data_IF_871944724128
#
_entry.id   IF_871944724128
#
_cell.length_a   1.000
_cell.length_b   1.000
_cell.length_c   1.000
_cell.angle_alpha   90.00
_cell.angle_beta   90.00
_cell.angle_gamma   90.00
#
_symmetry.space_group_name_H-M   'P 1'
#
loop_
_entity.id
_entity.type
_entity.pdbx_description
1 polymer ?
#
# COMPACT_ATOMS: atom_id res chain seq x y z
N UNK A 1 -13.10 -0.94 13.06
CA UNK A 1 -12.91 -1.32 11.61
C UNK A 1 -12.77 0.12 10.88
N UNK A 2 -12.61 0.22 9.92
CA UNK A 2 -12.11 1.66 9.30
C UNK A 2 -13.52 1.34 8.28
N UNK A 3 -14.36 2.29 8.05
CA UNK A 3 -15.92 2.63 7.65
C UNK A 3 -16.85 1.61 8.20
N UNK A 4 -17.03 1.17 9.66
CA UNK A 4 -17.51 0.97 10.06
C UNK A 4 -17.98 1.05 11.40
N UNK A 5 -19.02 1.81 11.48
CA UNK A 5 -19.58 2.38 12.68
C UNK A 5 -20.68 1.54 14.15
N UNK A 6 -19.89 1.04 14.87
CA UNK A 6 -20.64 0.01 15.73
C UNK A 6 -20.40 0.78 17.31
N UNK A 7 -22.36 0.79 17.58
CA UNK A 7 -22.13 1.45 18.79
C UNK A 7 -21.79 0.26 19.66
N UNK A 8 -21.26 0.52 20.95
CA UNK A 8 -20.88 -0.53 22.39
C UNK A 8 -22.41 -0.89 22.66
N UNK A 9 -22.55 -1.78 22.61
CA UNK A 9 -24.18 -2.41 23.33
C UNK A 9 -23.75 -3.95 23.81
N UNK A 10 -24.84 -4.66 24.54
CA UNK A 10 -24.79 -6.03 24.63
C UNK A 10 -24.57 -6.95 23.76
N UNK A 11 -24.65 -6.87 22.82
CA UNK A 11 -24.50 -7.57 21.45
C UNK A 11 -23.21 -7.55 20.73
N UNK A 12 -21.85 -6.40 21.24
CA UNK A 12 -21.19 -5.68 20.53
C UNK A 12 -20.26 -7.06 19.65
N UNK A 13 -20.23 -8.35 20.52
CA UNK A 13 -19.29 -9.12 19.90
C UNK A 13 -20.14 -9.71 19.02
N UNK A 14 -20.99 -10.07 18.65
CA UNK A 14 -21.94 -10.24 17.72
C UNK A 14 -22.20 -9.17 16.69
N UNK A 15 -22.53 -8.23 16.68
CA UNK A 15 -22.64 -6.89 16.11
C UNK A 15 -21.24 -6.58 15.43
N UNK A 16 -19.77 -7.16 15.90
CA UNK A 16 -18.84 -6.76 15.36
C UNK A 16 -18.18 -7.69 14.95
N UNK A 17 -18.78 -9.32 15.04
CA UNK A 17 -18.91 -10.65 13.79
C UNK A 17 -19.43 -10.39 12.74
N UNK A 18 -20.68 -9.49 12.91
CA UNK A 18 -21.67 -9.39 11.63
C UNK A 18 -21.02 -8.26 10.83
N UNK A 19 -20.34 -7.18 11.84
CA UNK A 19 -19.75 -6.13 10.75
C UNK A 19 -18.40 -6.61 9.94
N UNK A 20 -18.31 -7.92 10.47
CA UNK A 20 -16.89 -8.00 9.67
C UNK A 20 -16.89 -9.20 8.12
N UNK A 21 -18.17 -10.15 9.17
CA UNK A 21 -18.70 -10.86 7.84
C UNK A 21 -19.63 -10.02 6.53
N UNK A 22 -19.69 -8.82 6.82
CA UNK A 22 -20.60 -8.00 6.34
C UNK A 22 -20.04 -6.70 5.41
N UNK A 23 -18.82 -7.28 5.71
CA UNK A 23 -17.92 -5.92 5.44
C UNK A 23 -17.97 -6.37 3.70
N UNK A 24 -18.24 -5.23 2.98
CA UNK A 24 -18.34 -5.00 1.48
C UNK A 24 -16.91 -4.35 1.43
N UNK A 25 -15.98 -5.01 0.37
CA UNK A 25 -14.95 -4.66 0.23
C UNK A 25 -14.82 -3.44 -0.78
N UNK A 26 -14.59 -2.15 0.14
CA UNK A 26 -15.05 -0.74 0.09
C UNK A 26 -13.55 -0.41 -1.23
N UNK A 27 -13.83 -0.06 -2.26
CA UNK A 27 -12.68 0.09 -3.11
C UNK A 27 -12.35 1.37 -2.87
N UNK A 28 -12.35 2.33 -1.96
CA UNK A 28 -12.14 3.35 -1.47
C UNK A 28 -10.85 3.23 -0.51
N UNK A 29 -9.17 3.64 -0.72
CA UNK A 29 -8.49 3.09 -0.33
C UNK A 29 -8.01 4.23 0.83
N UNK A 30 -8.57 5.13 0.34
CA UNK A 30 -7.87 6.98 1.48
C UNK A 30 -9.62 6.94 1.98
N UNK A 31 -9.76 7.27 3.33
CA UNK A 31 -11.09 7.51 3.72
C UNK A 31 -11.22 8.95 4.24
N UNK A 32 -12.18 9.60 4.60
CA UNK A 32 -11.92 10.67 5.57
C UNK A 32 -12.84 10.48 6.55
N UNK A 33 -12.74 10.56 7.60
CA UNK A 33 -13.92 9.96 8.71
C UNK A 33 -14.64 11.42 9.00
N UNK A 34 -16.07 11.28 8.95
CA UNK A 34 -16.87 12.84 9.10
C UNK A 34 -16.41 14.49 9.25
N UNK A 35 -16.93 15.01 10.31
CA UNK A 35 -16.41 16.70 9.62
C UNK A 35 -14.63 16.73 10.48
N UNK A 36 -13.91 17.56 10.40
CA UNK A 36 -12.43 18.14 10.54
C UNK A 36 -13.14 18.88 12.09
N UNK A 37 -12.11 18.57 13.03
CA UNK A 37 -11.87 18.93 14.21
C UNK A 37 -11.73 20.13 14.00
N UNK A 38 -12.78 21.46 14.88
CA UNK A 38 -12.51 23.05 14.76
C UNK A 38 -10.90 23.64 15.17
N UNK A 39 -10.36 22.82 15.96
CA UNK A 39 -8.86 22.89 16.05
C UNK A 39 -7.95 22.34 14.76
N UNK A 40 -8.42 21.96 13.81
CA UNK A 40 -7.99 22.02 12.29
C UNK A 40 -7.79 23.54 11.68
N UNK A 41 -6.21 24.19 11.43
CA UNK A 41 -6.31 25.26 10.84
C UNK A 41 -5.96 25.70 9.75
N UNK A 42 -6.37 26.41 8.91
CA UNK A 42 -5.83 26.76 7.93
C UNK A 42 -4.57 27.66 7.32
N UNK A 43 -3.82 27.38 6.46
CA UNK A 43 -2.51 28.08 6.03
C UNK A 43 -2.90 29.76 5.66
N UNK A 44 -2.40 30.58 5.37
CA UNK A 44 -2.57 31.83 5.14
C UNK A 44 -3.63 32.06 3.54
N UNK A 45 -3.69 31.01 3.00
CA UNK A 45 -4.73 30.98 1.76
C UNK A 45 -5.72 30.02 1.56
N UNK A 46 -6.30 29.98 3.19
CA UNK A 46 -7.55 28.96 3.48
C UNK A 46 -7.42 27.85 3.25
N UNK A 47 -6.38 27.17 2.89
CA UNK A 47 -6.60 25.82 2.90
C UNK A 47 -6.23 24.87 3.85
N UNK A 48 -6.56 23.66 4.20
CA UNK A 48 -6.23 22.82 5.54
C UNK A 48 -4.96 21.93 4.90
N UNK A 49 -3.95 21.26 5.69
CA UNK A 49 -2.69 20.79 5.12
C UNK A 49 -3.08 19.46 4.45
N UNK A 50 -4.28 18.51 4.59
CA UNK A 50 -4.26 18.16 3.65
C UNK A 50 -4.65 18.00 2.40
N UNK A 51 -5.30 19.22 1.98
CA UNK A 51 -5.12 20.22 0.81
C UNK A 51 -4.05 20.76 -0.05
N UNK A 52 -3.20 20.98 0.75
CA UNK A 52 -1.91 21.70 0.21
C UNK A 52 -1.12 20.53 -0.05
N UNK A 53 -1.11 19.25 0.97
CA UNK A 53 -0.17 18.45 0.74
C UNK A 53 -0.76 17.17 -0.98
N UNK A 54 -1.58 16.98 -0.89
CA UNK A 54 -2.45 16.63 -2.32
C UNK A 54 -1.64 16.99 -3.69
N UNK A 55 -0.93 16.23 -4.37
CA UNK A 55 -0.76 17.00 -5.47
C UNK A 55 -1.13 16.79 -6.61
N UNK A 56 -2.78 16.44 -6.63
CA UNK A 56 -3.65 15.92 -7.60
C UNK A 56 -5.07 17.02 -7.09
N UNK A 57 -4.92 17.71 -6.35
CA UNK A 57 -5.44 18.61 -5.87
C UNK A 57 -7.28 17.77 -6.00
N UNK A 58 -6.84 16.28 -5.29
CA UNK A 58 -8.06 15.50 -5.02
C UNK A 58 -8.76 15.85 -3.73
N UNK A 59 -8.43 16.91 -3.03
CA UNK A 59 -9.11 17.53 -1.57
C UNK A 59 -9.54 18.41 -1.84
N UNK A 60 -11.05 18.42 -2.02
CA UNK A 60 -11.95 19.72 -2.17
C UNK A 60 -12.58 20.35 -1.01
N UNK A 61 -12.94 21.28 -0.66
CA UNK A 61 -13.63 21.66 0.59
C UNK A 61 -14.88 22.28 -0.26
N UNK A 62 -15.74 21.56 1.19
CA UNK A 62 -17.46 21.73 0.96
C UNK A 62 -17.72 23.17 1.92
N UNK A 63 -18.20 23.85 1.20
CA UNK A 63 -19.10 25.38 2.10
C UNK A 63 -19.77 24.64 2.83
N UNK A 64 -20.61 23.70 2.37
CA UNK A 64 -22.04 23.74 3.52
C UNK A 64 -22.11 23.06 4.17
N UNK A 65 -20.63 21.92 4.65
CA UNK A 65 -20.46 21.14 5.53
C UNK A 65 -19.19 21.63 6.12
N UNK A 66 -18.62 22.85 5.90
CA UNK A 66 -17.49 23.61 6.19
C UNK A 66 -16.19 22.65 6.87
N UNK A 67 -15.93 21.62 5.70
CA UNK A 67 -15.26 20.24 5.54
C UNK A 67 -14.65 20.00 4.55
N UNK A 68 -13.63 19.44 4.43
CA UNK A 68 -12.86 18.80 3.34
C UNK A 68 -13.77 17.11 3.08
N UNK A 69 -13.30 17.39 1.61
CA UNK A 69 -14.08 15.24 1.08
C UNK A 69 -13.05 15.28 0.47
N UNK A 70 -13.08 14.25 -0.12
CA UNK A 70 -11.73 13.81 -1.47
C UNK A 70 -12.58 13.37 -2.81
N UNK A 71 -12.24 13.61 -3.69
CA UNK A 71 -12.73 13.62 -5.05
C UNK A 71 -12.30 12.18 -5.06
N UNK A 72 -12.44 11.21 -5.90
CA UNK A 72 -12.31 9.92 -5.61
C UNK A 72 -11.31 9.65 -7.64
N UNK A 73 -12.39 10.76 -8.38
CA UNK A 73 -11.97 10.48 -10.08
C UNK A 73 -10.30 11.13 -9.95
N UNK A 74 -9.75 12.30 -9.05
CA UNK A 74 -8.44 12.93 -8.74
C UNK A 74 -7.86 12.21 -7.82
N UNK A 75 -8.36 11.42 -7.28
CA UNK A 75 -7.20 10.57 -6.08
C UNK A 75 -6.78 9.86 -6.39
N UNK A 76 -5.65 9.31 -6.47
CA UNK A 76 -4.27 8.18 -7.58
C UNK A 76 -4.42 6.98 -5.74
N UNK A 77 -4.50 7.58 -4.95
CA UNK A 77 -4.28 6.43 -3.75
C UNK A 77 -3.07 6.94 -2.89
N UNK A 78 -2.20 7.81 -2.64
CA UNK A 78 -0.87 8.23 -2.87
C UNK A 78 -0.42 7.83 -1.23
N UNK A 79 -2.15 8.56 -0.01
CA UNK A 79 -1.34 8.45 1.19
C UNK A 79 -1.01 9.79 1.78
N UNK A 80 -0.11 10.90 0.95
CA UNK A 80 0.11 11.71 1.48
C UNK A 80 -0.92 12.91 2.53
N UNK A 81 -1.86 12.94 2.62
CA UNK A 81 -2.91 13.69 3.17
C UNK A 81 -3.22 12.58 4.65
N UNK A 82 -3.07 11.18 4.59
CA UNK A 82 -2.87 10.49 5.55
C UNK A 82 -1.99 11.28 6.79
N UNK A 83 -0.87 10.72 6.23
CA UNK A 83 0.47 11.52 6.97
C UNK A 83 0.14 12.83 7.51
N UNK A 84 -0.18 13.55 6.24
CA UNK A 84 -0.36 14.97 6.52
C UNK A 84 -1.60 15.27 7.70
N UNK A 85 -2.30 14.28 7.68
CA UNK A 85 -3.55 14.52 8.85
C UNK A 85 -3.36 14.52 10.54
N UNK A 86 -2.55 15.27 11.35
CA UNK A 86 -2.83 15.55 12.21
C UNK A 86 -3.31 15.04 13.68
N UNK A 87 -5.05 14.53 12.97
CA UNK A 87 -6.05 15.17 13.83
C UNK A 87 -6.57 13.19 13.50
N UNK A 88 -5.87 12.18 12.48
CA UNK A 88 -6.18 11.29 12.06
C UNK A 88 -7.66 10.91 12.17
N UNK A 89 -8.33 12.08 10.85
CA UNK A 89 -9.55 11.94 10.17
C UNK A 89 -9.59 11.77 8.84
N UNK A 90 -7.98 11.47 8.15
CA UNK A 90 -7.97 10.49 7.05
C UNK A 90 -6.89 9.64 6.93
N UNK A 91 -7.81 8.67 6.87
CA UNK A 91 -7.40 7.23 7.17
C UNK A 91 -7.09 6.33 5.65
N UNK A 92 -5.96 5.52 5.55
CA UNK A 92 -5.70 4.38 4.51
C UNK A 92 -6.72 3.20 5.33
N UNK A 93 -6.69 2.21 4.00
CA UNK A 93 -7.54 1.34 4.28
C UNK A 93 -7.03 -0.07 5.04
N UNK A 94 -7.29 -0.61 6.55
CA UNK A 94 -6.19 -1.05 7.24
C UNK A 94 -6.33 -2.90 6.61
N UNK A 95 -5.27 -3.50 5.85
CA UNK A 95 -5.50 -4.73 5.74
C UNK A 95 -4.98 -5.90 6.89
N UNK A 96 -4.62 -5.05 7.65
CA UNK A 96 -4.09 -6.03 8.84
C UNK A 96 -4.91 -7.56 9.17
N UNK A 97 -6.20 -7.00 9.66
CA UNK A 97 -7.30 -7.68 10.02
C UNK A 97 -7.56 -9.14 8.78
N UNK A 98 -7.73 -9.30 7.97
CA UNK A 98 -7.83 -9.64 7.12
C UNK A 98 -6.74 -11.24 7.05
N UNK A 99 -5.46 -10.19 6.57
CA UNK A 99 -4.27 -10.95 6.78
C UNK A 99 -4.10 -12.50 8.11
N UNK A 100 -4.43 -11.62 9.18
CA UNK A 100 -4.79 -12.68 10.40
C UNK A 100 -5.44 -13.86 10.11
N UNK A 101 -6.85 -13.45 9.59
CA UNK A 101 -7.60 -14.36 9.11
C UNK A 101 -7.65 -15.41 8.12
N UNK A 102 -6.86 -14.98 7.25
CA UNK A 102 -5.73 -16.07 6.12
C UNK A 102 -4.46 -16.88 6.76
N UNK A 103 -4.04 -16.18 7.58
CA UNK A 103 -2.56 -16.92 8.38
C UNK A 103 -3.31 -17.95 9.23
N UNK A 104 -4.80 -17.47 10.28
CA UNK A 104 -5.21 -18.79 11.11
C UNK A 104 -6.16 -19.84 10.18
N UNK A 105 -6.45 -19.32 9.28
CA UNK A 105 -6.84 -20.65 8.30
C UNK A 105 -6.00 -21.30 7.65
N UNK A 106 -4.84 -21.79 7.67
CA UNK A 106 -3.83 -22.61 7.47
C UNK A 106 -3.39 -22.13 5.80
N UNK A 107 -3.77 -21.31 5.06
CA UNK A 107 -3.52 -20.99 3.69
C UNK A 107 -2.08 -20.78 3.90
N UNK A 108 -1.45 -21.25 2.30
CA UNK A 108 -0.11 -20.80 2.36
C UNK A 108 0.10 -19.12 2.23
N UNK A 109 0.84 -18.57 2.95
CA UNK A 109 0.86 -16.87 2.71
C UNK A 109 2.63 -16.86 2.68
N UNK A 110 2.66 -16.20 1.69
CA UNK A 110 4.49 -15.84 1.41
C UNK A 110 4.28 -14.19 1.49
N UNK A 111 5.18 -13.80 2.38
CA UNK A 111 5.95 -12.38 2.72
C UNK A 111 6.69 -11.96 1.68
N UNK A 112 5.87 -11.03 0.59
CA UNK A 112 6.90 -10.40 -0.20
C UNK A 112 7.53 -8.98 -0.08
N UNK A 113 8.53 -8.99 0.56
CA UNK A 113 9.04 -7.82 1.08
C UNK A 113 9.88 -6.64 0.31
N UNK A 114 9.47 -5.73 0.34
CA UNK A 114 10.07 -4.40 -0.47
C UNK A 114 11.54 -4.21 -0.19
N UNK A 115 12.46 -4.09 -1.18
CA UNK A 115 14.25 -3.90 -0.39
C UNK A 115 13.91 -3.14 0.93
N UNK A 116 13.69 -2.19 1.04
CA UNK A 116 13.62 -1.15 1.66
C UNK A 116 13.30 -1.29 3.05
N UNK A 117 12.86 -2.70 3.39
CA UNK A 117 12.79 -3.52 4.71
C UNK A 117 13.63 -3.27 5.97
N UNK A 118 15.19 -3.28 4.86
CA UNK A 118 16.49 -3.41 5.59
C UNK A 118 16.47 -1.89 6.35
N UNK A 119 17.06 -1.91 7.38
CA UNK A 119 16.54 -0.44 8.59
C UNK A 119 15.94 0.33 8.90
N UNK A 120 14.86 -0.70 8.34
CA UNK A 120 13.69 -0.39 9.01
C UNK A 120 13.09 -0.60 10.83
N UNK A 121 13.79 -1.86 10.73
CA UNK A 121 13.15 -2.22 12.48
C UNK A 121 14.34 -1.92 13.45
N UNK A 122 15.73 -1.60 13.36
CA UNK A 122 16.72 -1.52 13.82
C UNK A 122 18.34 -1.69 13.33
N UNK A 123 18.78 -1.32 13.39
CA UNK A 123 20.36 -1.39 13.01
C UNK A 123 20.63 -2.87 12.93
N UNK A 124 20.37 -3.20 14.13
CA UNK A 124 20.52 -4.92 14.37
C UNK A 124 20.03 -5.77 14.21
N UNK A 125 18.74 -5.15 13.13
CA UNK A 125 17.64 -6.62 12.66
C UNK A 125 18.47 -6.98 11.05
N UNK A 126 18.60 -8.14 11.02
CA UNK A 126 18.87 -9.02 10.03
C UNK A 126 17.85 -9.34 9.00
N UNK A 127 17.79 -9.59 8.11
CA UNK A 127 16.95 -10.49 6.63
C UNK A 127 16.73 -11.71 7.27
N UNK A 128 17.47 -12.27 7.75
CA UNK A 128 16.90 -13.85 8.60
C UNK A 128 16.27 -13.44 9.64
N UNK A 129 16.58 -12.64 10.71
CA UNK A 129 15.81 -12.27 11.64
C UNK A 129 14.14 -12.08 11.73
N UNK A 130 13.89 -10.91 9.99
CA UNK A 130 12.80 -10.95 9.40
C UNK A 130 12.13 -11.89 9.33
N UNK A 131 12.84 -12.81 8.37
CA UNK A 131 12.29 -14.17 8.31
C UNK A 131 11.55 -14.76 9.35
N UNK A 132 12.36 -15.19 10.40
CA UNK A 132 12.08 -15.75 11.65
C UNK A 132 11.05 -14.97 11.77
N UNK A 133 10.73 -13.56 12.46
CA UNK A 133 9.45 -12.94 12.79
C UNK A 133 8.00 -13.22 12.20
N UNK A 134 8.00 -13.27 10.33
CA UNK A 134 6.94 -13.63 9.40
C UNK A 134 6.94 -14.91 10.35
N UNK A 135 7.66 -15.91 10.31
CA UNK A 135 7.63 -17.44 10.16
C UNK A 135 6.86 -17.73 11.81
N UNK A 136 7.42 -16.59 12.31
CA UNK A 136 6.44 -16.69 14.08
C UNK A 136 5.57 -16.05 14.26
N UNK A 137 5.16 -15.02 13.24
CA UNK A 137 4.03 -14.45 13.00
C UNK A 137 2.45 -15.65 12.40
N UNK A 138 3.20 -16.58 11.44
CA UNK A 138 2.24 -17.44 10.60
C UNK A 138 2.37 -17.26 9.36
N UNK A 139 3.35 -16.88 8.58
CA UNK A 139 4.00 -16.78 7.54
C UNK A 139 4.52 -17.99 7.02
N UNK A 140 3.77 -18.63 5.71
CA UNK A 140 5.10 -19.54 5.53
C UNK A 140 6.30 -19.56 4.96
N UNK A 141 6.42 -18.42 4.12
CA UNK A 141 7.92 -18.07 4.32
C UNK A 141 7.69 -16.41 3.81
N UNK A 142 8.75 -15.88 3.49
CA UNK A 142 9.60 -14.41 3.15
C UNK A 142 10.67 -14.39 1.75
N UNK A 143 10.08 -13.88 1.26
CA UNK A 143 10.54 -13.75 -0.31
C UNK A 143 10.89 -11.96 -0.39
N UNK A 144 12.46 -11.62 -0.79
CA UNK A 144 12.68 -10.26 -0.98
C UNK A 144 12.13 -10.20 -2.64
N UNK A 145 11.83 -8.75 -2.64
CA UNK A 145 11.12 -8.25 -3.97
C UNK A 145 12.26 -7.71 -4.54
N UNK A 146 13.56 -7.56 -4.13
CA UNK A 146 14.52 -7.39 -5.02
C UNK A 146 15.17 -8.21 -5.76
N UNK A 147 14.79 -9.11 -5.99
CA UNK A 147 15.29 -10.55 -6.84
C UNK A 147 14.27 -10.02 -8.31
N UNK A 148 13.04 -9.89 -8.13
CA UNK A 148 12.12 -9.42 -8.63
C UNK A 148 12.36 -8.10 -9.42
N UNK A 149 12.93 -7.00 -9.08
CA UNK A 149 13.72 -5.90 -9.35
C UNK A 149 14.56 -5.89 -10.19
N UNK A 150 15.60 -7.30 -9.74
CA UNK A 150 16.90 -6.98 -11.04
C UNK A 150 15.68 -7.98 -12.17
N UNK A 151 15.44 -8.92 -12.23
CA UNK A 151 14.45 -9.44 -13.70
C UNK A 151 13.72 -8.39 -14.14
N UNK A 152 13.12 -7.40 -13.70
CA UNK A 152 12.51 -6.02 -14.37
C UNK A 152 13.37 -5.36 -14.83
N UNK A 153 14.87 -5.04 -14.17
CA UNK A 153 16.01 -4.14 -14.43
C UNK A 153 16.38 -4.74 -16.06
N UNK A 154 16.61 -6.25 -15.98
CA UNK A 154 17.14 -6.94 -17.29
C UNK A 154 16.56 -6.83 -18.15
N UNK A 155 14.91 -6.89 -17.73
CA UNK A 155 14.12 -6.68 -19.12
C UNK A 155 13.29 -5.54 -19.60
N UNK A 156 13.32 -4.35 -18.64
CA UNK A 156 13.54 -2.72 -19.17
C UNK A 156 14.65 -2.47 -20.14
N UNK A 157 16.05 -2.84 -19.32
CA UNK A 157 17.47 -2.64 -20.26
C UNK A 157 17.33 -3.22 -21.29
N UNK A 158 16.72 -4.49 -21.85
CA UNK A 158 16.41 -4.99 -23.34
C UNK A 158 15.71 -4.40 -23.76
N UNK A 159 14.45 -3.63 -23.30
CA UNK A 159 13.32 -2.46 -24.10
C UNK A 159 14.18 -1.92 -24.49
N UNK A 160 14.88 -1.02 -23.47
CA UNK A 160 15.64 0.44 -23.83
C UNK A 160 16.55 0.20 -24.91
N UNK A 161 17.16 -0.83 -24.90
CA UNK A 161 18.40 -1.16 -26.26
C UNK A 161 17.51 -1.33 -27.82
N UNK A 162 16.38 -1.46 -27.53
CA UNK A 162 15.74 -1.66 -28.70
C UNK A 162 14.85 -0.26 -29.41
N UNK A 163 14.35 0.06 -28.37
CA UNK A 163 13.52 1.77 -28.22
C UNK A 163 14.51 2.88 -28.64
N UNK A 164 15.68 3.32 -27.61
CA UNK A 164 16.53 4.47 -27.56
C UNK A 164 17.53 4.04 -28.90
N UNK A 165 17.33 4.34 -29.71
CA UNK A 165 18.29 4.46 -30.63
C UNK A 165 19.07 5.75 -31.74
N UNK A 166 18.25 6.65 -30.84
CA UNK A 166 19.01 7.68 -31.09
C UNK A 166 18.65 9.06 -29.97
N UNK A 167 19.39 10.62 -29.87
CA UNK A 167 19.15 11.47 -28.99
C UNK A 167 17.85 11.95 -28.73
N UNK A 168 16.76 11.34 -29.60
CA UNK A 168 15.53 11.92 -29.59
C UNK A 168 14.77 11.06 -28.90
N UNK A 169 15.11 9.54 -28.53
CA UNK A 169 14.20 8.81 -28.39
C UNK A 169 14.48 8.50 -26.38
N UNK A 170 13.40 8.64 -26.39
CA UNK A 170 13.03 7.93 -24.54
C UNK A 170 12.58 7.39 -24.00
N UNK A 171 12.96 6.83 -23.04
CA UNK A 171 11.98 5.65 -22.36
C UNK A 171 12.16 6.34 -21.12
N UNK A 172 11.35 5.53 -19.97
CA UNK A 172 10.98 5.99 -18.65
C UNK A 172 10.63 4.38 -17.80
N UNK A 173 11.88 3.96 -17.01
CA UNK A 173 12.12 3.06 -16.68
C UNK A 173 11.49 2.73 -14.87
N UNK A 174 11.52 4.51 -14.53
CA UNK A 174 10.85 4.16 -12.86
C UNK A 174 9.54 4.21 -13.33
N UNK A 175 9.02 3.06 -13.69
CA UNK A 175 7.39 2.56 -13.62
C UNK A 175 7.10 1.88 -12.78
N UNK A 176 7.76 1.44 -11.80
CA UNK A 176 7.51 0.74 -10.50
C UNK A 176 7.01 1.62 -9.42
N UNK A 177 7.00 2.60 -9.83
CA UNK A 177 6.42 4.20 -8.60
C UNK A 177 4.89 4.15 -8.74
N UNK A 178 4.17 4.03 -8.55
CA UNK A 178 3.08 4.00 -9.43
C UNK A 178 1.92 5.76 -8.43
N UNK A 179 2.79 6.27 -7.91
CA UNK A 179 3.11 7.38 -7.77
C UNK A 179 3.30 8.48 -8.94
N UNK A 180 4.17 7.61 -9.19
CA UNK A 180 4.70 8.75 -10.55
C UNK A 180 4.31 7.91 -11.93
N UNK A 181 3.81 6.90 -12.41
CA UNK A 181 2.79 6.65 -12.60
C UNK A 181 1.71 7.45 -13.02
N UNK A 182 1.25 7.26 -12.13
CA UNK A 182 -0.11 8.42 -11.88
C UNK A 182 -0.55 9.89 -11.83
N UNK A 183 1.18 10.27 -12.12
CA UNK A 183 1.78 11.49 -12.30
C UNK A 183 1.47 11.55 -13.55
N UNK A 184 2.43 10.98 -14.54
CA UNK A 184 2.59 10.78 -16.12
C UNK A 184 0.96 10.86 -16.35
N UNK A 185 0.04 10.02 -16.20
CA UNK A 185 -1.14 9.46 -16.04
C UNK A 185 -2.13 10.95 -16.17
N UNK A 186 -1.84 11.53 -15.53
CA UNK A 186 -2.74 12.96 -14.82
C UNK A 186 -2.49 14.19 -15.42
N UNK A 187 -1.04 13.89 -15.31
CA UNK A 187 -0.69 15.37 -15.41
C UNK A 187 0.21 15.74 -16.80
N UNK A 188 1.14 14.83 -16.96
CA UNK A 188 2.05 14.57 -17.59
C UNK A 188 2.22 13.52 -19.17
N UNK A 189 0.68 13.88 -19.75
CA UNK A 189 0.30 12.64 -20.94
C UNK A 189 0.55 12.61 -21.77
N UNK A 190 1.71 13.70 -22.16
CA UNK A 190 2.23 13.40 -23.17
C UNK A 190 3.79 12.39 -22.86
N UNK A 191 4.18 12.23 -21.73
CA UNK A 191 5.64 11.48 -21.58
C UNK A 191 4.44 9.42 -21.53
N UNK A 192 3.32 9.60 -21.20
CA UNK A 192 2.75 8.13 -20.93
C UNK A 192 3.27 7.30 -22.18
N UNK A 193 3.58 7.49 -23.54
CA UNK A 193 3.74 6.47 -24.75
C UNK A 193 5.24 5.91 -24.59
N UNK A 194 6.07 6.76 -23.76
CA UNK A 194 7.69 6.58 -23.77
C UNK A 194 7.84 6.13 -22.21
N UNK A 195 7.09 5.76 -21.39
CA UNK A 195 6.11 4.83 -19.93
C UNK A 195 7.23 3.58 -20.39
N UNK A 196 7.95 2.86 -19.70
CA UNK A 196 7.88 1.35 -19.65
C UNK A 196 6.50 0.42 -19.64
N UNK A 197 6.30 -0.32 -20.43
CA UNK A 197 5.21 -1.46 -20.05
C UNK A 197 5.64 -2.28 -19.16
N UNK A 198 6.42 -2.18 -18.24
CA UNK A 198 6.39 -2.79 -17.24
C UNK A 198 6.12 -2.83 -15.71
N UNK A 199 5.31 -4.29 -15.28
CA UNK A 199 4.83 -3.94 -13.68
C UNK A 199 5.77 -4.05 -13.02
N UNK A 200 5.36 -3.05 -11.97
CA UNK A 200 6.08 -2.97 -10.67
C UNK A 200 6.99 -4.08 -9.72
N UNK A 201 7.89 -4.31 -9.52
CA UNK A 201 8.30 -5.61 -8.35
C UNK A 201 7.55 -6.49 -7.92
N UNK A 202 6.79 -5.44 -7.00
CA UNK A 202 5.96 -5.96 -5.74
C UNK A 202 5.10 -7.13 -6.93
N UNK A 203 4.30 -6.41 -8.26
CA UNK A 203 3.58 -7.28 -9.23
C UNK A 203 4.23 -8.58 -9.74
N UNK A 204 5.56 -8.40 -10.32
CA UNK A 204 6.12 -8.94 -10.43
C UNK A 204 6.66 -10.66 -9.56
N UNK A 205 6.88 -10.30 -8.09
CA UNK A 205 6.72 -11.01 -7.30
C UNK A 205 5.59 -11.86 -6.84
N UNK A 206 4.43 -11.05 -6.61
CA UNK A 206 3.43 -11.93 -7.15
C UNK A 206 2.98 -12.87 -8.00
N UNK A 207 3.02 -12.64 -9.22
CA UNK A 207 3.04 -13.40 -10.31
C UNK A 207 4.22 -14.89 -10.12
N UNK A 208 5.57 -14.47 -9.93
CA UNK A 208 6.11 -15.90 -10.12
C UNK A 208 6.08 -16.66 -8.84
N UNK A 209 5.60 -15.90 -8.12
CA UNK A 209 5.71 -16.90 -6.47
C UNK A 209 4.17 -17.66 -6.90
N UNK A 210 2.93 -16.61 -7.78
CA UNK A 210 1.90 -17.42 -7.79
C UNK A 210 1.82 -18.66 -8.93
N UNK A 211 2.70 -18.22 -9.86
CA UNK A 211 3.20 -19.42 -11.11
C UNK A 211 4.34 -20.20 -10.22
N UNK A 212 4.85 -20.37 -9.55
CA UNK A 212 4.72 -21.63 -8.86
C UNK A 212 4.24 -22.21 -7.96
N UNK A 213 3.48 -21.45 -7.15
CA UNK A 213 1.91 -22.36 -6.38
C UNK A 213 0.87 -21.23 -6.89
N UNK A 214 -0.26 -21.77 -7.29
CA UNK A 214 -1.46 -21.20 -7.64
C UNK A 214 -2.10 -20.76 -6.60
N UNK A 215 -1.82 -21.80 -5.39
CA UNK A 215 -2.66 -21.83 -4.19
C UNK A 215 -2.15 -20.23 -3.38
N UNK A 216 -0.85 -19.88 -3.76
CA UNK A 216 -0.11 -19.14 -2.23
C UNK A 216 -1.26 -17.72 -2.83
N UNK A 217 -1.20 -17.65 -1.24
CA UNK A 217 -1.85 -16.18 -1.08
C UNK A 217 -0.08 -15.27 -0.79
N UNK A 218 -0.49 -13.80 -1.50
CA UNK A 218 0.84 -12.87 -1.29
C UNK A 218 0.21 -11.91 -0.54
N UNK A 219 1.26 -11.55 0.53
CA UNK A 219 0.80 -10.19 0.87
C UNK A 219 2.50 -9.10 0.87
N UNK A 220 2.03 -8.47 -0.32
CA UNK A 220 3.44 -7.32 -0.14
C UNK A 220 3.36 -6.59 1.22
N UNK A 221 4.62 -6.50 1.29
CA UNK A 221 4.65 -5.52 2.62
C UNK A 221 5.67 -4.58 2.35
N UNK A 222 5.89 -3.36 2.47
CA UNK A 222 6.50 -2.21 1.91
C UNK A 222 6.37 -0.48 2.72
N UNK A 223 6.96 -0.07 1.78
CA UNK A 223 6.89 1.35 2.92
C UNK A 223 5.73 2.68 2.20
N UNK A 224 4.87 2.32 1.09
CA UNK A 224 4.53 2.93 0.13
C UNK A 224 2.57 2.49 0.70
N UNK A 225 1.71 3.27 0.72
CA UNK A 225 0.60 3.20 0.57
C UNK A 225 -0.50 2.96 -0.81
N UNK A 226 0.30 3.76 -1.01
CA UNK A 226 0.16 3.51 -2.56
C UNK A 226 -0.05 1.98 -3.78
N UNK A 227 0.89 1.58 -2.95
CA UNK A 227 0.88 -0.34 -3.34
C UNK A 227 -0.58 -0.76 -3.23
N UNK A 228 -0.88 -0.40 -2.47
CA UNK A 228 -2.34 -1.09 -2.03
C UNK A 228 -3.09 -0.46 -2.93
N UNK A 229 -3.18 0.78 -4.02
CA UNK A 229 -3.78 0.82 -4.97
C UNK A 229 -3.41 0.22 -6.20
N UNK A 230 -2.43 0.04 -6.03
CA UNK A 230 -1.91 -0.63 -7.71
C UNK A 230 -2.08 -2.44 -7.64
N UNK A 231 -2.13 -2.82 -6.44
CA UNK A 231 -2.46 -4.20 -6.56
C UNK A 231 -4.13 -4.56 -6.23
N UNK A 232 -4.71 -3.75 -6.61
CA UNK A 232 -6.06 -3.11 -7.07
C UNK A 232 -6.72 -3.21 -8.48
N UNK A 233 -5.58 -2.42 -9.22
CA UNK A 233 -5.78 -1.90 -10.43
C UNK A 233 -6.38 -3.27 -11.36
N UNK A 234 -7.67 -2.79 -11.92
CA UNK A 234 -8.23 -3.48 -12.73
C UNK A 234 -7.44 -5.20 -13.49
N UNK A 235 -6.17 -4.48 -14.11
CA UNK A 235 -5.26 -5.41 -15.00
C UNK A 235 -4.24 -5.90 -13.96
N UNK A 236 -4.47 -5.96 -12.57
CA UNK A 236 -3.76 -6.89 -11.85
C UNK A 236 -4.12 -7.19 -10.72
N UNK A 237 -5.34 -7.03 -10.52
CA UNK A 237 -6.22 -7.63 -9.65
C UNK A 237 -5.81 -8.85 -9.49
N UNK A 238 -5.38 -9.42 -8.20
CA UNK A 238 -5.09 -11.63 -8.07
C UNK A 238 -3.56 -11.60 -7.94
N UNK A 239 -3.12 -10.95 -8.49
CA UNK A 239 -1.25 -10.61 -8.47
C UNK A 239 -0.67 -10.78 -7.04
N UNK A 240 -1.16 -9.73 -6.18
CA UNK A 240 -0.94 -9.90 -4.71
C UNK A 240 -2.68 -9.58 -4.21
N UNK A 241 -2.61 -10.54 -2.78
CA UNK A 241 -3.59 -10.70 -1.91
C UNK A 241 -4.19 -9.21 -1.22
N UNK A 242 -2.84 -9.06 -0.55
CA UNK A 242 -2.82 -7.91 0.38
C UNK A 242 -1.01 -6.96 0.73
N UNK A 243 -2.06 -6.13 0.91
CA UNK A 243 -0.95 -4.75 1.35
C UNK A 243 -0.41 -4.64 2.53
N UNK A 244 0.73 -4.55 3.06
CA UNK A 244 0.79 -4.02 4.50
C UNK A 244 2.05 -2.92 3.90
N UNK A 245 1.97 -1.54 5.25
CA UNK A 245 2.50 -1.03 5.46
C UNK A 245 3.99 -1.20 6.45
N UNK A 246 4.92 -0.52 6.18
CA UNK A 246 6.18 -0.93 7.47
C UNK A 246 5.43 -0.70 8.58
N UNK A 247 4.74 0.68 8.65
CA UNK A 247 4.05 1.02 9.87
C UNK A 247 2.92 -0.48 10.41
N UNK A 248 2.30 -0.66 9.86
CA UNK A 248 1.23 -1.69 9.96
C UNK A 248 1.80 -2.80 10.45
N UNK A 249 3.28 -3.04 10.14
CA UNK A 249 3.83 -4.26 10.16
C UNK A 249 4.43 -4.10 11.83
N UNK A 250 5.03 -3.15 11.97
CA UNK A 250 5.73 -2.51 13.17
C UNK A 250 4.58 -2.48 14.46
N UNK A 251 3.16 -2.01 14.00
CA UNK A 251 1.76 -2.61 14.95
C UNK A 251 1.89 -3.46 15.56
N UNK A 252 1.99 -4.86 14.30
CA UNK A 252 1.67 -5.96 14.61
C UNK A 252 3.19 -7.27 15.10
N UNK A 253 4.37 -6.67 15.01
CA UNK A 253 5.40 -7.09 15.82
C UNK A 253 4.95 -6.31 17.38
N UNK A 254 4.65 -4.92 17.74
CA UNK A 254 4.30 -4.89 18.93
C UNK A 254 2.38 -5.50 19.87
N UNK A 255 1.75 -5.51 18.99
CA UNK A 255 0.75 -6.16 19.38
C UNK A 255 1.28 -7.19 19.84
N UNK A 256 1.79 -8.56 18.64
CA UNK A 256 2.00 -10.26 19.45
C UNK A 256 3.55 -9.90 20.26
N UNK A 257 3.98 -9.12 20.53
CA UNK A 257 5.17 -8.87 21.54
C UNK A 257 6.67 -9.72 20.63
N UNK A 258 6.50 -9.68 19.26
CA UNK A 258 7.99 -10.11 18.93
C UNK A 258 8.59 -8.86 18.76
N UNK A 259 10.12 -9.20 19.09
CA UNK A 259 10.90 -8.22 18.95
C UNK A 259 11.77 -9.34 17.68
N UNK A 260 12.26 -8.38 16.26
CA UNK A 260 13.09 -9.54 15.40
C UNK A 260 14.64 -9.18 15.66
N UNK A 261 14.63 -8.15 16.69
CA UNK A 261 16.29 -8.28 17.09
C UNK A 261 16.82 -9.67 18.32
N UNK A 262 15.78 -9.85 18.75
CA UNK A 262 16.28 -11.25 19.67
C UNK A 262 15.84 -12.50 18.98
N UNK A 263 15.05 -12.28 17.98
CA UNK A 263 15.06 -14.00 17.19
C UNK A 263 16.29 -14.11 16.32
N UNK A 264 16.40 -15.72 16.52
CA UNK A 264 17.42 -16.30 15.90
C UNK A 264 17.20 -16.96 14.23
N UNK A 265 17.57 -15.95 13.47
CA UNK A 265 17.69 -16.96 11.63
C UNK A 265 17.45 -18.08 11.49
#
# INVERSE_FOLDING_TARGET
LCGVSIDFDNNYIYNLKKAITNYEVNKRFIEKLDSCSVNCKQDDNKKFNCQVSCPFDAILYDEDNKSTYIDYNLCVGCGLCVDSCKYGKILDKVDSIPIVDLIKNNKMVIAAVAPAIMGQFGDNVSMDQLRAAFIKIGFTDMVEVAFTADMLTIKEAVEFNNHVNGPKDLMITSCCCPMWVGMLKKVYKELVPDLSPSVSPMIAAGRVIKKLNPEAKVVFIGPCIAKKAEAKEPDLVGDIDFVLTFQELDNIFKLLEINPEELRG
#
